data_IF_776103898494
#
_entry.id   IF_776103898494
#
_cell.length_a   1.000
_cell.length_b   1.000
_cell.length_c   1.000
_cell.angle_alpha   90.00
_cell.angle_beta   90.00
_cell.angle_gamma   90.00
#
_symmetry.space_group_name_H-M   'P 1'
#
loop_
_entity.id
_entity.type
_entity.pdbx_description
1 polymer ?
#
# COMPACT_ATOMS: atom_id res chain seq x y z
N UNK A 1 -2.62 11.86 -20.25
CA UNK A 1 -2.12 11.27 -18.91
C UNK A 1 -1.19 12.30 -18.21
N UNK A 2 -1.48 11.37 -17.15
CA UNK A 2 -0.66 12.14 -16.22
C UNK A 2 0.40 11.27 -15.22
N UNK A 3 1.75 11.98 -15.16
CA UNK A 3 2.89 10.82 -14.59
C UNK A 3 2.94 11.63 -13.36
N UNK A 4 3.70 11.00 -12.89
CA UNK A 4 4.37 12.01 -10.92
C UNK A 4 5.20 10.92 -10.22
N UNK A 5 5.90 11.38 -9.47
CA UNK A 5 7.10 10.77 -8.90
C UNK A 5 6.49 9.83 -7.81
N UNK A 6 6.91 8.75 -7.25
CA UNK A 6 6.20 8.11 -6.07
C UNK A 6 7.49 7.55 -5.56
N UNK A 7 6.96 6.97 -4.36
CA UNK A 7 7.97 5.73 -3.35
C UNK A 7 6.62 4.38 -3.41
N UNK A 8 6.94 3.54 -3.68
CA UNK A 8 6.73 1.81 -3.49
C UNK A 8 6.62 2.02 -1.62
N UNK A 9 5.81 1.59 -1.15
CA UNK A 9 5.62 1.69 0.28
C UNK A 9 5.47 -0.16 0.92
N UNK A 10 4.33 -0.49 -0.23
CA UNK A 10 4.26 -1.77 0.21
C UNK A 10 4.08 -2.92 -1.00
N UNK A 11 4.38 -3.78 -1.13
CA UNK A 11 4.33 -4.24 -2.54
C UNK A 11 4.00 -5.90 -2.73
N UNK A 12 2.33 -6.66 -3.20
CA UNK A 12 1.86 -7.52 -3.00
C UNK A 12 1.94 -8.59 -4.09
N UNK A 13 1.69 -7.80 -5.25
CA UNK A 13 1.65 -8.26 -6.80
C UNK A 13 1.60 -7.22 -7.13
N UNK A 14 1.72 -7.44 -8.62
CA UNK A 14 1.72 -6.24 -9.82
C UNK A 14 0.72 -5.65 -10.59
N UNK A 15 -0.71 -6.30 -9.67
CA UNK A 15 -2.31 -5.51 -9.58
C UNK A 15 -2.77 -4.87 -7.99
N UNK A 16 -1.56 -5.07 -7.43
CA UNK A 16 -1.73 -4.64 -5.79
C UNK A 16 -0.51 -4.65 -5.42
N UNK A 17 -0.20 -3.14 -5.24
CA UNK A 17 0.70 -2.22 -4.06
C UNK A 17 0.53 -0.91 -4.02
N UNK A 18 0.99 -0.63 -3.04
CA UNK A 18 0.96 0.80 -2.37
C UNK A 18 1.80 1.69 -2.80
N UNK A 19 1.42 2.90 -2.94
CA UNK A 19 2.48 3.79 -3.08
C UNK A 19 2.40 5.34 -2.09
N UNK A 20 2.87 6.44 -2.79
CA UNK A 20 2.56 7.58 -1.95
C UNK A 20 3.15 8.38 -3.02
N UNK A 21 2.65 9.70 -3.10
CA UNK A 21 3.42 11.13 -4.12
C UNK A 21 4.26 11.64 -3.26
N UNK A 22 4.39 11.47 -2.06
CA UNK A 22 5.31 11.95 -0.75
C UNK A 22 6.48 11.60 -0.74
N UNK A 23 6.88 11.54 -1.81
CA UNK A 23 8.66 11.23 -2.02
C UNK A 23 9.59 11.29 -0.67
N UNK A 24 9.26 12.45 -0.30
CA UNK A 24 9.97 12.88 0.66
C UNK A 24 9.94 12.84 2.01
N UNK A 25 8.63 12.06 2.59
CA UNK A 25 8.26 11.77 3.55
C UNK A 25 7.50 13.42 4.31
N UNK A 26 7.38 14.74 3.77
CA UNK A 26 7.01 15.64 4.50
C UNK A 26 5.43 15.96 4.41
N UNK A 27 4.94 14.97 4.35
CA UNK A 27 3.22 14.84 4.96
C UNK A 27 2.79 14.17 5.83
N UNK A 28 3.92 12.92 5.92
CA UNK A 28 4.12 12.06 7.24
C UNK A 28 4.54 12.41 7.92
N UNK A 29 5.59 13.25 7.90
CA UNK A 29 6.24 13.78 8.73
C UNK A 29 5.26 15.15 9.66
N UNK A 30 4.74 15.71 8.80
CA UNK A 30 3.92 16.37 9.48
C UNK A 30 2.55 15.94 10.14
N UNK A 31 1.79 14.90 9.64
CA UNK A 31 0.70 14.36 10.54
C UNK A 31 1.80 13.82 12.05
N UNK A 32 2.54 13.29 11.82
CA UNK A 32 2.97 12.80 12.80
C UNK A 32 3.15 13.52 14.13
N UNK A 33 4.23 15.11 13.46
CA UNK A 33 4.38 16.13 14.61
C UNK A 33 2.78 16.78 15.14
N UNK A 34 1.89 16.93 14.34
CA UNK A 34 0.48 17.12 14.74
C UNK A 34 -0.30 16.11 15.82
N UNK A 35 0.25 14.70 15.29
CA UNK A 35 0.06 13.48 16.18
C UNK A 35 0.40 13.88 17.77
N UNK A 36 2.24 14.53 17.81
CA UNK A 36 2.58 14.39 18.88
C UNK A 36 1.93 15.69 19.25
N UNK A 37 1.46 16.36 19.20
CA UNK A 37 1.00 17.74 19.96
C UNK A 37 -0.63 17.05 20.57
N UNK A 38 -1.10 16.39 19.92
CA UNK A 38 -2.83 15.99 20.54
C UNK A 38 -3.52 15.18 20.67
N UNK A 39 -2.27 14.30 20.94
CA UNK A 39 -2.96 12.70 21.41
C UNK A 39 -3.17 12.56 22.40
N UNK A 40 -4.40 11.70 23.02
CA UNK A 40 -4.46 11.29 24.55
C UNK A 40 -4.02 9.52 24.53
N UNK A 41 -3.83 8.84 25.55
CA UNK A 41 -3.71 7.35 25.91
C UNK A 41 -5.02 6.80 25.57
N UNK A 42 -5.39 5.87 25.01
CA UNK A 42 -6.48 5.50 25.76
C UNK A 42 -6.22 3.99 25.90
N UNK A 43 -7.27 3.35 26.70
CA UNK A 43 -7.60 1.67 26.88
C UNK A 43 -8.79 1.13 25.98
N UNK A 44 -9.50 1.62 25.23
CA UNK A 44 -10.48 1.46 24.35
C UNK A 44 -11.20 2.20 23.46
N UNK A 45 -11.92 1.48 22.47
CA UNK A 45 -12.01 2.52 21.17
C UNK A 45 -13.24 1.47 20.65
N UNK A 46 -14.19 2.33 19.56
CA UNK A 46 -14.92 1.78 18.58
C UNK A 46 -14.33 1.18 17.64
N UNK A 47 -15.16 0.08 17.07
CA UNK A 47 -14.83 -0.35 15.90
C UNK A 47 -14.20 1.07 14.96
N UNK A 48 -13.85 0.62 13.59
CA UNK A 48 -13.98 1.92 12.91
C UNK A 48 -13.02 3.34 13.06
N UNK A 49 -12.53 3.94 14.43
CA UNK A 49 -11.73 4.76 14.50
C UNK A 49 -10.33 5.07 14.05
N UNK A 50 -9.91 5.93 13.70
CA UNK A 50 -9.31 6.10 13.56
C UNK A 50 -7.52 6.51 14.34
N UNK A 51 -6.94 5.61 15.30
CA UNK A 51 -6.01 5.65 15.93
C UNK A 51 -4.86 6.08 15.39
N UNK A 52 -4.23 6.51 16.62
CA UNK A 52 -2.78 7.49 16.60
C UNK A 52 -1.78 5.35 17.22
N UNK A 53 -0.62 5.13 16.61
CA UNK A 53 0.31 4.38 17.02
C UNK A 53 1.55 4.60 16.88
N UNK A 54 2.90 3.90 17.47
CA UNK A 54 3.93 4.10 17.53
C UNK A 54 4.49 3.15 16.32
N UNK A 55 5.20 4.11 15.68
CA UNK A 55 5.66 3.26 14.07
C UNK A 55 7.30 3.92 13.66
N UNK A 56 8.16 2.66 13.94
CA UNK A 56 9.72 3.57 13.81
C UNK A 56 9.58 4.22 14.07
N UNK A 57 10.01 4.62 15.41
CA UNK A 57 10.04 5.77 16.30
C UNK A 57 8.95 7.54 15.48
N UNK A 58 8.37 7.01 15.02
CA UNK A 58 7.04 8.18 15.04
C UNK A 58 5.73 7.34 14.96
N UNK A 59 4.87 8.70 15.27
CA UNK A 59 3.40 8.22 15.25
C UNK A 59 3.14 8.22 13.84
N UNK A 60 2.00 7.27 13.73
CA UNK A 60 1.30 6.99 12.58
C UNK A 60 -0.39 6.53 12.98
N UNK A 61 -0.82 7.22 12.01
CA UNK A 61 -2.34 6.91 11.85
C UNK A 61 -2.61 5.30 11.57
N UNK A 62 -3.65 4.63 12.14
CA UNK A 62 -4.48 3.49 11.38
C UNK A 62 -5.62 3.22 11.84
N UNK A 63 -6.01 2.14 10.94
CA UNK A 63 -7.14 1.60 11.16
C UNK A 63 -7.00 0.60 11.89
N UNK A 64 -7.92 0.07 13.33
CA UNK A 64 -7.74 -1.26 13.67
C UNK A 64 -8.32 -2.31 13.12
N UNK A 65 -7.98 -2.92 12.66
CA UNK A 65 -8.77 -4.40 12.33
C UNK A 65 -9.33 -5.43 12.79
N UNK A 66 -8.67 -5.68 13.93
CA UNK A 66 -9.42 -6.73 14.72
C UNK A 66 -8.58 -6.36 16.22
N UNK A 67 -9.09 -6.90 17.36
CA UNK A 67 -8.30 -6.28 19.01
C UNK A 67 -8.62 -8.08 19.31
N UNK A 68 -7.00 -8.30 19.46
CA UNK A 68 -6.82 -9.83 20.14
C UNK A 68 -6.72 -9.97 21.47
N UNK A 69 -7.07 -10.20 22.41
CA UNK A 69 -7.06 -10.64 23.86
C UNK A 69 -6.59 -11.63 23.95
N UNK A 70 -5.19 -11.64 24.46
CA UNK A 70 -4.71 -12.88 25.14
C UNK A 70 -5.17 -13.35 26.52
N UNK A 71 -6.30 -14.50 26.47
CA UNK A 71 -6.71 -14.76 27.56
C UNK A 71 -6.10 -15.10 29.12
N UNK A 72 -4.89 -15.42 28.69
CA UNK A 72 -3.96 -15.46 30.40
C UNK A 72 -3.23 -14.32 30.86
N UNK A 73 -3.39 -13.13 29.84
CA UNK A 73 -2.64 -11.48 30.46
C UNK A 73 -3.08 -10.37 30.39
N UNK A 74 -4.79 -10.96 30.02
CA UNK A 74 -5.60 -9.44 29.90
C UNK A 74 -4.59 -8.72 29.26
N UNK A 75 -3.75 -8.51 28.20
CA UNK A 75 -3.02 -7.63 27.27
C UNK A 75 -4.11 -7.65 26.36
N UNK A 76 -4.66 -6.67 25.89
CA UNK A 76 -5.03 -6.25 24.60
C UNK A 76 -3.93 -6.41 23.55
N UNK A 77 -3.89 -6.68 22.04
CA UNK A 77 -2.99 -6.54 21.03
C UNK A 77 -4.54 -5.97 19.94
N UNK A 78 -3.57 -5.12 19.33
CA UNK A 78 -4.39 -4.00 18.29
C UNK A 78 -3.73 -4.84 16.72
N UNK A 79 -4.34 -5.56 15.72
CA UNK A 79 -4.25 -5.67 14.32
C UNK A 79 -4.42 -4.59 13.75
N UNK A 80 -3.30 -3.21 13.32
CA UNK A 80 -3.49 -2.39 12.74
C UNK A 80 -3.16 -1.95 11.38
N UNK A 81 -3.88 -1.29 10.58
CA UNK A 81 -3.91 -1.14 9.45
C UNK A 81 -3.39 0.53 9.58
N UNK A 82 -1.82 0.74 8.92
CA UNK A 82 -1.28 2.25 8.85
C UNK A 82 -1.84 2.78 7.55
N UNK A 83 -2.60 3.55 7.63
CA UNK A 83 -3.35 4.10 6.67
C UNK A 83 -2.66 5.02 5.77
N UNK A 84 -1.63 5.76 6.01
CA UNK A 84 -0.81 6.27 5.52
C UNK A 84 0.45 5.44 4.94
N UNK A 85 0.94 4.49 5.44
CA UNK A 85 2.14 3.70 4.84
C UNK A 85 2.26 2.48 4.22
N UNK A 86 0.59 1.82 4.13
CA UNK A 86 0.36 0.64 3.56
C UNK A 86 0.57 -0.31 4.04
N UNK A 87 1.00 -0.48 5.57
CA UNK A 87 1.38 -1.92 6.15
C UNK A 87 0.63 -2.01 7.40
N UNK A 88 0.58 -3.78 7.36
CA UNK A 88 0.21 -3.94 8.70
C UNK A 88 1.15 -4.14 10.08
N UNK A 89 1.02 -4.00 11.81
CA UNK A 89 1.23 -3.71 12.47
C UNK A 89 0.72 -4.52 13.54
N UNK A 90 1.06 -5.13 14.58
CA UNK A 90 0.46 -5.43 15.85
C UNK A 90 1.43 -4.72 17.09
N UNK A 91 0.16 -4.07 17.52
CA UNK A 91 0.84 -3.15 18.70
C UNK A 91 0.07 -2.93 20.23
N UNK A 92 0.32 -3.01 21.71
CA UNK A 92 -0.74 -3.00 22.34
C UNK A 92 -0.68 -1.21 22.99
N UNK A 93 -0.52 -0.23 22.84
CA UNK A 93 -0.33 0.97 23.04
C UNK A 93 -1.50 1.65 21.51
N UNK A 94 -2.29 2.39 21.87
CA UNK A 94 -2.98 3.01 21.07
C UNK A 94 -3.42 4.36 21.27
N UNK A 95 -3.66 5.59 20.83
CA UNK A 95 -3.68 6.91 21.15
C UNK A 95 -4.73 7.29 20.40
N UNK A 96 -5.68 8.26 21.17
CA UNK A 96 -6.97 8.47 20.38
C UNK A 96 -6.56 9.92 19.45
N UNK A 97 -7.16 10.02 18.51
CA UNK A 97 -6.87 11.41 17.44
C UNK A 97 -7.85 12.37 17.13
N UNK A 98 -7.64 13.67 17.59
CA UNK A 98 -9.02 14.46 17.11
C UNK A 98 -9.20 14.28 15.53
N UNK A 99 -10.89 14.46 15.66
CA UNK A 99 -11.72 14.26 14.14
C UNK A 99 -11.11 15.24 13.08
N UNK A 100 -9.89 15.74 13.54
CA UNK A 100 -9.66 16.72 12.51
C UNK A 100 -8.12 16.00 12.16
N UNK A 101 -7.90 15.49 12.78
CA UNK A 101 -6.39 14.54 12.18
C UNK A 101 -6.68 13.49 11.49
N UNK A 102 -7.73 12.37 12.29
CA UNK A 102 -8.36 11.52 11.29
C UNK A 102 -8.96 12.01 10.11
N UNK A 103 -9.52 12.54 10.10
CA UNK A 103 -10.33 13.09 8.43
C UNK A 103 -9.32 13.64 7.48
N UNK A 104 -8.22 13.55 7.46
CA UNK A 104 -6.76 13.96 6.65
C UNK A 104 -6.63 12.91 5.50
N UNK A 105 -6.71 13.33 4.20
CA UNK A 105 -6.72 12.38 3.63
C UNK A 105 -5.35 11.52 3.63
N UNK A 106 -6.01 9.99 3.59
CA UNK A 106 -4.95 9.03 3.94
C UNK A 106 -3.16 9.09 2.76
N UNK A 107 -1.93 9.12 2.80
CA UNK A 107 -1.00 9.51 2.06
C UNK A 107 -0.39 8.32 1.06
N UNK A 108 -1.14 7.14 1.61
CA UNK A 108 -1.27 5.72 0.81
C UNK A 108 -2.55 5.98 -0.29
N UNK A 109 -1.69 4.98 -1.50
CA UNK A 109 -2.94 5.27 -2.46
C UNK A 109 -2.23 3.08 -2.92
N UNK A 110 -3.47 2.81 -3.05
CA UNK A 110 -3.38 1.70 -4.04
C UNK A 110 -3.15 1.39 -5.57
N UNK A 111 -2.13 0.82 -6.06
CA UNK A 111 -2.03 1.09 -7.57
C UNK A 111 -1.99 -0.33 -8.08
N UNK A 112 -2.31 -0.47 -9.27
CA UNK A 112 -2.03 -1.80 -10.06
C UNK A 112 -1.79 -1.27 -11.21
N UNK A 113 -0.56 -2.21 -12.01
CA UNK A 113 0.11 -2.04 -13.17
C UNK A 113 -1.40 -2.24 -14.52
N UNK A 114 -1.72 -1.88 -15.26
CA UNK A 114 -2.54 -2.00 -16.27
C UNK A 114 -2.30 -2.61 -17.64
N UNK A 115 -3.39 -3.28 -17.49
CA UNK A 115 -3.86 -4.37 -19.25
C UNK A 115 -2.72 -5.37 -18.89
N UNK A 116 -2.46 -6.30 -18.25
CA UNK A 116 -1.82 -7.81 -18.23
C UNK A 116 -2.11 -8.61 -17.20
N UNK A 117 -2.35 -9.92 -17.56
CA UNK A 117 -2.40 -11.24 -16.66
C UNK A 117 -1.03 -11.58 -16.70
N UNK A 118 -0.92 -12.63 -15.70
CA UNK A 118 0.60 -13.56 -15.42
C UNK A 118 -0.15 -14.66 -16.19
N UNK A 119 1.25 -15.00 -16.79
CA UNK A 119 1.00 -16.64 -17.68
C UNK A 119 0.99 -17.39 -16.58
N UNK A 120 0.39 -18.79 -16.81
CA UNK A 120 0.70 -19.86 -15.99
C UNK A 120 1.32 -20.84 -16.48
N UNK A 121 2.32 -21.44 -15.72
CA UNK A 121 3.66 -22.04 -16.08
C UNK A 121 3.26 -23.50 -16.53
N UNK A 122 1.93 -23.76 -16.42
CA UNK A 122 1.35 -24.59 -17.00
C UNK A 122 0.98 -24.52 -18.30
N UNK A 123 1.82 -25.43 -19.70
CA UNK A 123 1.58 -25.36 -20.94
C UNK A 123 0.17 -26.35 -20.88
N UNK A 124 -0.76 -25.98 -21.21
CA UNK A 124 -2.03 -26.82 -21.66
C UNK A 124 -2.18 -27.81 -23.63
N UNK A 125 -2.05 -28.92 -23.60
CA UNK A 125 -2.23 -28.86 -25.01
C UNK A 125 -3.77 -29.11 -25.55
N UNK A 126 -3.67 -28.26 -26.09
CA UNK A 126 -4.61 -27.93 -26.93
C UNK A 126 -5.87 -28.48 -27.29
N UNK A 127 -7.17 -28.46 -27.61
CA UNK A 127 -7.95 -29.95 -28.47
C UNK A 127 -7.20 -30.28 -29.95
N UNK A 128 -7.11 -29.06 -30.63
CA UNK A 128 -5.92 -29.03 -32.01
C UNK A 128 -4.51 -29.19 -31.68
N UNK A 129 -3.67 -29.96 -30.52
CA UNK A 129 -2.37 -30.10 -30.58
C UNK A 129 -1.67 -29.07 -30.31
N UNK A 130 -2.46 -28.03 -30.46
CA UNK A 130 -1.28 -26.45 -29.80
C UNK A 130 -1.15 -26.33 -28.66
N UNK A 131 -0.16 -25.76 -28.10
CA UNK A 131 0.18 -25.46 -27.07
C UNK A 131 -0.10 -24.29 -26.62
N UNK A 132 -1.18 -24.34 -25.17
CA UNK A 132 -1.81 -22.56 -24.47
C UNK A 132 -1.20 -22.85 -23.50
N UNK A 133 -0.65 -21.49 -22.82
CA UNK A 133 -0.24 -20.98 -21.89
C UNK A 133 -1.65 -20.31 -21.16
N UNK A 134 -2.32 -21.04 -20.14
CA UNK A 134 -3.70 -20.50 -19.74
C UNK A 134 -3.46 -18.91 -18.76
N UNK A 135 -4.15 -18.25 -18.30
CA UNK A 135 -3.99 -17.35 -17.97
C UNK A 135 -4.34 -17.23 -16.45
N UNK A 136 -3.35 -16.62 -15.65
CA UNK A 136 -3.71 -16.66 -14.27
C UNK A 136 -3.60 -14.92 -13.19
N UNK A 137 -4.76 -14.97 -12.19
CA UNK A 137 -4.66 -13.79 -11.55
C UNK A 137 -3.33 -14.20 -10.06
N UNK A 138 -2.66 -15.05 -10.26
CA UNK A 138 -1.42 -15.41 -9.21
C UNK A 138 -0.25 -14.88 -9.86
N UNK A 139 0.66 -14.37 -9.29
CA UNK A 139 2.10 -14.00 -9.83
C UNK A 139 2.78 -15.20 -9.54
N UNK A 140 3.41 -15.56 -10.47
CA UNK A 140 4.77 -16.61 -10.96
C UNK A 140 6.03 -15.85 -9.55
N UNK A 141 6.51 -16.88 -8.73
CA UNK A 141 7.81 -16.60 -8.07
C UNK A 141 8.94 -15.51 -8.61
N UNK A 142 8.80 -15.68 -10.14
CA UNK A 142 9.71 -15.28 -11.75
C UNK A 142 9.15 -13.97 -11.21
N UNK A 143 7.79 -13.73 -11.87
CA UNK A 143 7.49 -12.03 -12.17
C UNK A 143 7.39 -11.52 -10.71
N UNK A 144 7.26 -12.09 -9.58
CA UNK A 144 7.31 -10.92 -8.09
C UNK A 144 8.95 -10.79 -8.15
N UNK A 145 9.56 -11.71 -8.47
CA UNK A 145 11.26 -11.71 -8.44
C UNK A 145 12.06 -11.01 -9.62
N UNK A 146 11.49 -10.40 -10.86
CA UNK A 146 11.89 -9.92 -11.48
C UNK A 146 11.32 -8.17 -11.71
N UNK A 147 10.00 -8.24 -10.91
CA UNK A 147 9.56 -6.90 -10.62
C UNK A 147 10.36 -6.20 -9.65
N UNK A 148 10.81 -7.27 -8.68
CA UNK A 148 11.72 -6.50 -7.65
C UNK A 148 13.03 -6.11 -7.70
N UNK A 149 13.25 -7.01 -8.54
CA UNK A 149 14.99 -6.81 -9.04
C UNK A 149 14.82 -5.13 -9.94
N UNK A 150 14.25 -5.46 -10.73
CA UNK A 150 13.86 -4.00 -11.44
C UNK A 150 13.63 -2.51 -10.93
N UNK A 151 12.89 -3.13 -9.61
CA UNK A 151 12.54 -1.59 -8.80
C UNK A 151 13.98 -1.37 -7.86
N UNK A 152 13.97 -2.29 -7.13
CA UNK A 152 15.39 -1.90 -6.31
C UNK A 152 16.68 -1.50 -7.25
N UNK A 153 16.91 -1.65 -8.10
CA UNK A 153 17.61 -0.97 -8.92
C UNK A 153 18.20 0.29 -9.64
N UNK A 154 16.68 0.92 -9.18
CA UNK A 154 15.87 2.00 -10.10
C UNK A 154 16.66 3.04 -8.88
N UNK A 155 17.29 4.35 -9.95
CA UNK A 155 17.18 6.04 -8.94
C UNK A 155 15.76 6.87 -8.73
N UNK A 156 14.60 6.41 -9.39
CA UNK A 156 13.90 6.97 -8.92
C UNK A 156 12.50 6.22 -10.01
N UNK A 157 11.50 6.22 -9.48
CA UNK A 157 10.02 5.32 -10.43
C UNK A 157 9.02 6.62 -9.62
N UNK A 158 8.34 6.64 -11.58
CA UNK A 158 7.21 7.41 -11.76
C UNK A 158 6.41 6.58 -12.23
N UNK A 159 5.09 6.71 -11.67
CA UNK A 159 3.74 6.36 -11.81
C UNK A 159 2.72 7.13 -12.97
N UNK A 160 2.96 6.21 -13.95
CA UNK A 160 1.89 6.83 -15.34
C UNK A 160 1.08 6.40 -15.38
N UNK A 161 0.03 7.33 -14.52
CA UNK A 161 -1.42 7.02 -14.40
C UNK A 161 -2.36 6.82 -15.76
N UNK A 162 -3.40 5.85 -15.83
CA UNK A 162 -4.11 5.59 -17.02
C UNK A 162 -5.34 5.70 -16.73
N UNK A 163 -6.14 5.42 -15.67
CA UNK A 163 -7.29 5.43 -15.01
C UNK A 163 -6.82 5.30 -13.45
N UNK A 164 -8.26 6.07 -12.92
CA UNK A 164 -8.63 6.06 -11.58
C UNK A 164 -10.04 5.15 -11.80
N UNK A 165 -10.28 4.34 -10.64
CA UNK A 165 -11.46 3.55 -10.36
C UNK A 165 -11.73 4.02 -8.82
N UNK A 166 -12.71 4.49 -8.51
CA UNK A 166 -13.95 5.04 -7.59
C UNK A 166 -13.26 5.89 -6.71
N UNK A 167 -11.97 6.52 -6.91
CA UNK A 167 -10.88 7.09 -6.05
C UNK A 167 -10.36 6.32 -5.26
N UNK A 168 -10.48 5.16 -5.38
CA UNK A 168 -9.11 4.01 -4.13
C UNK A 168 -8.43 3.22 -5.38
N UNK A 169 -8.56 2.78 -6.51
CA UNK A 169 -7.20 2.06 -7.01
C UNK A 169 -7.25 3.07 -8.22
N UNK A 170 -5.78 2.95 -8.01
CA UNK A 170 -4.74 3.60 -9.58
C UNK A 170 -3.93 2.27 -10.57
N UNK A 171 -4.64 2.97 -11.81
CA UNK A 171 -4.51 2.17 -12.57
C UNK A 171 -3.30 2.65 -13.82
N UNK A 172 -2.28 1.80 -13.76
CA UNK A 172 -1.17 3.02 -14.72
C UNK A 172 0.07 2.15 -14.76
N UNK A 173 1.21 2.19 -14.69
CA UNK A 173 2.26 1.65 -15.55
C UNK A 173 3.35 1.96 -14.51
N UNK A 174 4.39 1.39 -14.46
CA UNK A 174 5.51 2.33 -13.42
C UNK A 174 7.10 2.57 -14.27
N UNK A 175 7.47 3.52 -14.56
CA UNK A 175 8.25 4.53 -15.07
C UNK A 175 9.25 4.25 -14.09
N UNK A 176 10.35 2.98 -14.79
CA UNK A 176 11.74 2.95 -13.59
C UNK A 176 12.85 3.83 -14.27
N UNK A 177 13.64 4.44 -13.84
CA UNK A 177 14.52 5.32 -14.32
C UNK A 177 16.03 4.86 -13.67
N UNK A 178 16.89 4.62 -14.25
CA UNK A 178 17.99 3.78 -14.17
C UNK A 178 19.54 4.40 -15.49
N UNK A 179 20.03 4.53 -14.73
CA UNK A 179 21.24 5.19 -15.85
C UNK A 179 21.31 5.86 -16.67
N UNK A 180 20.24 6.51 -16.32
CA UNK A 180 19.53 7.60 -17.72
C UNK A 180 18.79 7.09 -18.55
N UNK A 181 18.27 5.93 -18.70
CA UNK A 181 17.50 5.13 -19.16
C UNK A 181 15.77 5.50 -18.43
N UNK A 182 14.83 5.12 -19.47
CA UNK A 182 13.65 4.98 -18.75
C UNK A 182 13.12 3.50 -18.94
N UNK A 183 12.68 2.71 -18.03
CA UNK A 183 12.27 1.45 -18.60
C UNK A 183 10.69 1.82 -18.19
N UNK A 184 9.85 1.22 -18.96
CA UNK A 184 7.97 0.65 -19.07
C UNK A 184 8.55 -0.85 -17.57
N UNK A 185 7.87 -1.05 -16.67
CA UNK A 185 7.95 -2.23 -15.91
C UNK A 185 7.32 -3.37 -16.90
N UNK A 186 5.99 -3.07 -16.86
CA UNK A 186 4.78 -3.89 -17.97
C UNK A 186 5.78 -4.08 -19.54
N UNK A 187 6.51 -3.43 -19.94
CA UNK A 187 6.89 -3.69 -21.08
C UNK A 187 8.77 -4.81 -20.74
N UNK A 188 8.98 -4.66 -20.04
CA UNK A 188 10.18 -5.13 -19.31
C UNK A 188 9.74 -6.66 -19.37
N UNK A 189 8.61 -6.68 -18.21
CA UNK A 189 7.96 -8.07 -17.84
C UNK A 189 7.39 -8.83 -19.50
N UNK A 190 6.90 -8.41 -19.77
CA UNK A 190 5.83 -8.90 -21.26
C UNK A 190 7.31 -9.14 -22.33
N UNK A 191 8.30 -8.35 -22.36
CA UNK A 191 9.52 -9.04 -23.27
C UNK A 191 9.90 -10.12 -22.77
N UNK A 192 10.29 -10.63 -20.90
CA UNK A 192 10.82 -11.32 -20.41
C UNK A 192 9.81 -12.65 -20.40
N UNK A 193 8.68 -12.39 -21.66
CA UNK A 193 7.45 -13.74 -21.15
C UNK A 193 7.20 -13.78 -19.74
N UNK A 194 6.84 -12.96 -19.44
CA UNK A 194 6.43 -13.03 -17.78
C UNK A 194 4.82 -13.09 -17.58
N UNK A 195 4.64 -11.88 -18.61
CA UNK A 195 3.26 -11.78 -18.81
C UNK A 195 2.75 -11.87 -19.82
N UNK A 196 1.13 -11.27 -20.07
CA UNK A 196 0.71 -11.13 -21.42
C UNK A 196 -0.50 -10.00 -21.25
N UNK A 197 -0.65 -9.46 -22.53
CA UNK A 197 -2.16 -8.33 -22.29
C UNK A 197 -3.53 -9.09 -22.67
N UNK A 198 -4.40 -8.87 -22.22
CA UNK A 198 -5.89 -9.53 -21.71
C UNK A 198 -6.33 -8.17 -21.13
N UNK A 199 -7.31 -7.36 -21.79
CA UNK A 199 -8.23 -6.57 -21.16
C UNK A 199 -9.00 -7.36 -20.12
N UNK A 200 -9.81 -8.46 -21.22
CA UNK A 200 -11.20 -9.27 -20.37
C UNK A 200 -10.57 -10.17 -19.17
N UNK A 201 -9.48 -10.62 -19.41
CA UNK A 201 -9.28 -11.14 -18.10
C UNK A 201 -8.94 -9.87 -16.75
N UNK A 202 -7.87 -8.78 -17.47
CA UNK A 202 -7.40 -7.55 -16.00
C UNK A 202 -8.64 -7.03 -15.76
N UNK A 203 -10.51 -7.05 -16.42
CA UNK A 203 -11.07 -6.57 -16.21
C UNK A 203 -11.62 -7.46 -14.81
N UNK A 204 -11.80 -8.69 -14.98
CA UNK A 204 -12.10 -10.04 -14.22
C UNK A 204 -11.16 -9.54 -12.56
N UNK A 205 -9.68 -9.90 -12.93
CA UNK A 205 -9.15 -9.23 -12.05
C UNK A 205 -8.85 -8.24 -11.26
N UNK A 206 -9.25 -6.69 -11.98
CA UNK A 206 -9.62 -5.58 -11.19
C UNK A 206 -10.85 -5.32 -10.32
N UNK A 207 -12.44 -6.25 -10.71
CA UNK A 207 -13.21 -6.88 -9.88
C UNK A 207 -13.03 -7.39 -9.09
N UNK A 208 -12.79 -8.51 -8.73
CA UNK A 208 -12.39 -9.14 -7.41
C UNK A 208 -11.36 -8.63 -6.28
N UNK A 209 -10.35 -7.65 -7.10
CA UNK A 209 -9.06 -6.79 -6.35
C UNK A 209 -10.26 -5.76 -5.58
N UNK A 210 -10.68 -5.24 -6.64
CA UNK A 210 -11.95 -4.13 -5.53
C UNK A 210 -12.68 -4.73 -4.78
N UNK A 211 -13.23 -5.89 -4.57
CA UNK A 211 -13.64 -6.85 -3.75
C UNK A 211 -12.67 -6.89 -2.24
N UNK A 212 -11.92 -7.27 -2.66
CA UNK A 212 -10.91 -7.66 -1.57
C UNK A 212 -10.53 -6.20 -1.03
N UNK A 213 -10.42 -4.67 -1.79
CA UNK A 213 -10.32 -3.44 -1.18
C UNK A 213 -11.09 -3.10 -0.30
N UNK A 214 -12.59 -3.21 -0.66
CA UNK A 214 -13.64 -2.58 0.01
C UNK A 214 -13.79 -3.68 1.09
N UNK A 215 -13.51 -4.68 1.22
CA UNK A 215 -13.60 -5.40 2.58
C UNK A 215 -12.48 -5.45 3.31
N UNK A 216 -11.21 -4.66 3.09
CA UNK A 216 -10.12 -4.92 3.85
C UNK A 216 -9.58 -4.10 4.43
N UNK A 217 -10.08 -3.24 3.94
CA UNK A 217 -9.58 -1.82 3.73
C UNK A 217 -10.44 -0.26 3.17
N UNK A 218 -11.81 -0.51 4.60
CA UNK A 218 -12.46 0.00 3.97
C UNK A 218 -12.89 1.51 3.99
N UNK A 219 -11.64 2.42 4.80
CA UNK A 219 -11.31 3.85 4.68
C UNK A 219 -10.45 4.32 3.59
N UNK A 220 -10.09 3.76 3.32
CA UNK A 220 -9.66 4.23 1.54
C UNK A 220 -10.19 4.69 0.86
N UNK A 221 -11.40 3.85 0.99
CA UNK A 221 -12.57 3.24 -0.44
C UNK A 221 -13.83 4.79 0.32
N UNK A 222 -13.58 5.63 1.27
CA UNK A 222 -14.17 6.45 1.67
C UNK A 222 -14.38 8.37 1.80
N UNK A 223 -12.76 8.39 1.48
CA UNK A 223 -12.69 9.83 1.24
C UNK A 223 -13.31 10.32 -0.54
N UNK A 224 -14.75 10.32 -0.43
CA UNK A 224 -14.76 11.04 -1.22
C UNK A 224 -15.80 12.11 -0.09
N UNK A 225 -15.60 13.57 -0.37
CA UNK A 225 -16.37 14.55 0.54
C UNK A 225 -18.26 14.60 0.01
N UNK A 226 -18.58 13.51 -0.84
CA UNK A 226 -20.20 13.64 -1.02
C UNK A 226 -20.71 12.01 -0.91
N UNK A 227 -19.94 10.62 -0.03
CA UNK A 227 -20.79 9.82 0.23
C UNK A 227 -22.03 10.25 1.44
N UNK A 228 -22.73 10.12 1.58
CA UNK A 228 -23.72 10.32 2.22
C UNK A 228 -24.32 9.62 3.92
N UNK A 229 -22.84 9.55 4.70
CA UNK A 229 -23.07 9.06 5.87
C UNK A 229 -24.45 9.53 6.52
N UNK A 230 -24.78 8.30 6.91
CA UNK A 230 -26.44 8.84 7.84
C UNK A 230 -25.61 9.81 9.32
N UNK A 231 -26.30 10.82 8.89
CA UNK A 231 -25.65 11.84 10.22
C UNK A 231 -26.52 11.54 11.31
N UNK A 232 -25.60 11.14 12.34
CA UNK A 232 -25.44 11.17 13.83
C UNK A 232 -25.13 12.56 14.24
N UNK A 233 -26.05 13.46 13.72
CA UNK A 233 -25.59 14.89 14.79
C UNK A 233 -25.14 14.87 15.84
N UNK A 234 -23.76 16.02 15.99
CA UNK A 234 -23.47 16.45 17.53
C UNK A 234 -22.72 18.21 16.81
N UNK A 235 -23.34 18.83 16.11
CA UNK A 235 -22.52 20.25 16.50
C UNK A 235 -23.41 21.27 16.88
N UNK A 236 -22.79 21.93 17.84
CA UNK A 236 -22.20 23.49 17.59
C UNK A 236 -20.90 23.76 18.22
N UNK A 237 -20.11 24.36 17.72
CA UNK A 237 -19.42 25.42 18.00
C UNK A 237 -17.62 25.74 17.49
N UNK A 238 -17.56 26.34 16.55
CA UNK A 238 -16.79 27.65 16.14
C UNK A 238 -15.14 27.10 16.13
N UNK A 239 -14.57 26.65 15.68
CA UNK A 239 -12.83 27.77 15.48
C UNK A 239 -12.32 28.78 14.90
N UNK A 240 -11.80 29.76 14.46
CA UNK A 240 -11.88 30.53 13.43
C UNK A 240 -10.47 30.23 13.10
N UNK A 241 -9.65 31.30 11.77
CA UNK A 241 -8.83 30.73 10.74
C UNK A 241 -7.31 31.32 11.33
N UNK A 242 -6.41 30.87 11.26
CA UNK A 242 -5.27 31.28 11.21
C UNK A 242 -4.31 30.71 9.98
N UNK A 243 -3.73 32.23 9.16
CA UNK A 243 -2.79 32.30 8.20
C UNK A 243 -1.79 31.79 9.33
N UNK A 244 -0.34 31.65 8.68
CA UNK A 244 0.30 32.80 8.71
C UNK A 244 1.73 31.47 7.95
N UNK A 245 2.33 32.22 6.84
CA UNK A 245 3.58 32.06 6.31
C UNK A 245 4.59 32.21 7.43
N UNK A 246 5.89 30.93 8.00
CA UNK A 246 6.94 31.35 8.06
C UNK A 246 8.28 30.34 7.33
N UNK A 247 9.18 30.46 6.72
CA UNK A 247 10.39 29.72 6.38
C UNK A 247 11.36 29.76 7.24
N UNK A 248 11.81 28.38 7.94
CA UNK A 248 13.20 27.88 7.78
C UNK A 248 13.94 26.78 7.67
N UNK A 249 14.51 26.61 7.86
CA UNK A 249 16.10 25.71 6.79
C UNK A 249 15.97 24.36 6.47
N UNK A 250 16.62 24.00 5.21
CA UNK A 250 16.33 21.79 5.23
C UNK A 250 17.80 22.11 5.77
N UNK A 251 17.69 20.71 6.53
CA UNK A 251 18.78 20.10 6.80
C UNK A 251 19.18 18.90 6.02
N UNK A 252 19.74 18.27 5.11
CA UNK A 252 20.17 16.81 5.07
C UNK A 252 20.75 16.09 5.26
N UNK A 253 19.97 14.96 6.07
CA UNK A 253 21.06 13.23 5.22
C UNK A 253 19.98 12.39 5.47
N UNK A 254 20.96 11.01 4.92
CA UNK A 254 20.72 10.10 4.81
C UNK A 254 19.94 9.15 3.92
N UNK A 255 19.46 9.11 2.95
CA UNK A 255 18.38 8.36 2.08
C UNK A 255 19.05 7.09 1.78
N UNK A 256 19.64 6.27 2.24
CA UNK A 256 20.54 4.87 2.25
C UNK A 256 20.40 3.89 2.78
N UNK A 257 19.81 4.35 4.21
CA UNK A 257 19.44 3.30 5.12
C UNK A 257 18.04 2.35 4.64
N UNK A 258 17.02 3.49 4.24
CA UNK A 258 15.83 2.68 4.09
C UNK A 258 15.18 2.10 3.51
N UNK A 259 15.89 1.48 2.21
CA UNK A 259 16.03 0.90 1.08
C UNK A 259 15.94 -0.68 1.87
N UNK A 260 17.59 -0.71 2.57
CA UNK A 260 18.20 -2.12 2.63
C UNK A 260 17.14 -2.31 3.65
N UNK A 261 16.58 -1.85 4.84
CA UNK A 261 15.31 -2.38 6.04
C UNK A 261 14.38 -2.95 5.61
N UNK A 262 14.03 -2.56 4.24
CA UNK A 262 12.60 -3.50 3.07
C UNK A 262 13.35 -4.60 2.82
N UNK A 263 14.45 -4.24 1.89
CA UNK A 263 14.81 -5.82 1.25
C UNK A 263 15.03 -6.84 2.56
N UNK A 264 15.38 -6.43 3.67
CA UNK A 264 16.07 -7.51 4.61
C UNK A 264 15.17 -7.86 5.46
N UNK A 265 13.73 -7.23 5.55
CA UNK A 265 12.56 -7.57 5.67
C UNK A 265 11.69 -8.71 5.05
N UNK A 266 11.67 -8.26 3.57
CA UNK A 266 11.14 -9.10 2.72
C UNK A 266 12.02 -10.54 2.47
N UNK A 267 13.62 -10.56 2.42
CA UNK A 267 13.74 -11.83 2.45
C UNK A 267 13.81 -13.00 3.54
N UNK A 268 13.53 -12.51 4.20
CA UNK A 268 13.17 -12.67 5.93
C UNK A 268 11.86 -13.63 5.36
N UNK A 269 10.86 -13.03 4.90
CA UNK A 269 9.43 -13.65 4.63
C UNK A 269 9.78 -14.77 3.67
N UNK A 270 10.26 -14.41 2.68
CA UNK A 270 10.87 -15.48 1.96
C UNK A 270 11.58 -16.77 2.09
N UNK A 271 12.38 -16.48 2.99
CA UNK A 271 13.07 -17.62 3.67
C UNK A 271 12.38 -18.48 4.40
N UNK A 272 11.25 -18.34 5.44
CA UNK A 272 10.16 -18.60 6.19
C UNK A 272 9.18 -19.34 5.16
N UNK A 273 8.91 -18.84 3.99
CA UNK A 273 7.76 -19.84 3.20
C UNK A 273 8.29 -20.70 2.63
N UNK A 274 9.58 -21.14 2.28
CA UNK A 274 10.81 -22.13 1.92
C UNK A 274 10.72 -23.34 3.23
N UNK A 275 10.82 -22.98 4.04
CA UNK A 275 11.34 -23.82 5.61
C UNK A 275 9.80 -24.50 5.78
N UNK A 276 8.60 -23.93 5.56
CA UNK A 276 7.69 -24.52 5.40
C UNK A 276 7.46 -25.68 4.34
N UNK A 277 8.31 -25.83 3.35
CA UNK A 277 7.44 -26.63 2.04
C UNK A 277 8.53 -27.37 2.13
N UNK A 278 9.40 -27.39 3.06
CA UNK A 278 10.53 -29.10 3.11
C UNK A 278 9.93 -29.76 4.20
N UNK A 279 9.26 -29.41 4.94
CA UNK A 279 8.70 -30.75 6.35
C UNK A 279 7.25 -31.38 5.78
N UNK A 280 6.44 -30.82 5.34
CA UNK A 280 5.64 -31.30 4.49
C UNK A 280 5.69 -32.32 3.36
N UNK A 281 7.11 -32.81 3.44
CA UNK A 281 7.41 -34.24 2.38
C UNK A 281 8.55 -34.89 2.85
N UNK A 282 8.20 -35.10 4.15
CA UNK A 282 9.11 -35.92 4.49
C UNK A 282 7.54 -37.46 5.54
#
# INVERSE_FOLDING_TARGET
>A
MSTFPIKILDFKSAHMFFITMDVEGKKQQKISELIIKDHKKIEDTCSNEIVAVRYNDQYARANILETIVNDQSMVKNYNCWLIDFGQRIICNIIYQLPKYIQNIEPNCKIASLSNFCYLNSILELGIKGSITSNQTCCASSGVIKCTFDLISTSDKIVFDLKQEIANVLLIGDLLIHKDDTILSLSEQLERRGLITRSESVFQELIKDNLKFINSHFPIISHSSPNSPAERTTCDPNTLPPLDLDRRIPVQQSNKKLVVREIIEKMRKNLLKKQTHTEDDNR
#
